data_IF_242336978208
#
_entry.id   IF_242336978208
#
_cell.length_a   1.000
_cell.length_b   1.000
_cell.length_c   1.000
_cell.angle_alpha   90.00
_cell.angle_beta   90.00
_cell.angle_gamma   90.00
#
_symmetry.space_group_name_H-M   'P 1'
#
loop_
_entity.id
_entity.type
_entity.pdbx_description
1 polymer ?
#
# COMPACT_ATOMS: atom_id res chain seq x y z
N UNK A 1 -24.50 36.06 -2.88
CA UNK A 1 -25.26 35.77 -1.82
C UNK A 1 -26.10 34.44 -2.30
N UNK A 2 -26.16 33.40 -1.58
CA UNK A 2 -26.83 32.51 -1.22
C UNK A 2 -27.64 32.67 -0.48
N UNK A 3 -29.20 32.37 -1.19
CA UNK A 3 -30.61 32.69 0.37
C UNK A 3 -30.51 31.41 0.76
N UNK A 4 -30.27 31.69 1.75
CA UNK A 4 -30.58 29.90 2.90
C UNK A 4 -32.18 29.55 2.94
N UNK A 5 -33.00 29.41 2.87
CA UNK A 5 -34.35 29.47 2.66
C UNK A 5 -34.45 28.96 4.20
N UNK A 6 -35.52 29.31 5.19
CA UNK A 6 -35.41 29.19 6.56
C UNK A 6 -36.20 28.12 6.92
N UNK A 7 -36.17 27.19 6.69
CA UNK A 7 -36.94 25.69 6.80
C UNK A 7 -35.66 24.44 6.84
N UNK A 8 -34.68 24.59 6.31
CA UNK A 8 -33.67 24.06 6.37
C UNK A 8 -32.26 23.71 7.32
N UNK A 9 -32.04 23.02 8.36
CA UNK A 9 -30.99 23.34 8.81
C UNK A 9 -29.55 23.28 7.88
N UNK A 10 -28.79 24.61 8.05
CA UNK A 10 -27.34 24.64 6.91
C UNK A 10 -27.03 23.56 7.88
N UNK A 11 -26.34 22.47 6.69
CA UNK A 11 -25.40 21.52 6.86
C UNK A 11 -24.15 22.12 7.67
N UNK A 12 -24.01 21.75 8.80
CA UNK A 12 -22.76 22.27 9.42
C UNK A 12 -21.59 21.65 8.53
N UNK A 13 -20.37 22.27 8.01
CA UNK A 13 -19.43 21.54 7.58
C UNK A 13 -18.98 20.34 8.10
N UNK A 14 -18.90 19.50 8.20
CA UNK A 14 -17.93 18.24 9.20
C UNK A 14 -16.47 18.74 8.88
N UNK A 15 -15.78 19.39 8.93
CA UNK A 15 -14.55 19.49 9.23
C UNK A 15 -13.98 18.21 9.37
N UNK A 16 -13.68 17.27 8.44
CA UNK A 16 -12.73 16.28 8.41
C UNK A 16 -11.47 16.68 8.85
N UNK A 17 -11.33 16.33 9.88
CA UNK A 17 -9.72 16.47 10.12
C UNK A 17 -8.84 15.15 9.91
N UNK A 18 -8.13 15.53 8.82
CA UNK A 18 -7.30 14.31 8.63
C UNK A 18 -5.77 14.26 8.95
N UNK A 19 -5.50 13.76 9.57
CA UNK A 19 -4.03 13.10 9.82
C UNK A 19 -3.25 13.04 9.31
N UNK A 20 -2.02 13.84 8.85
CA UNK A 20 -0.79 13.56 7.77
C UNK A 20 0.18 12.91 9.22
N UNK A 21 1.26 12.19 9.01
CA UNK A 21 2.31 11.88 9.56
C UNK A 21 2.46 10.77 8.90
N UNK A 22 4.01 9.86 9.87
CA UNK A 22 4.57 8.63 9.81
C UNK A 22 4.76 8.18 10.81
N UNK A 23 5.17 6.77 11.21
CA UNK A 23 5.94 6.30 12.05
C UNK A 23 6.73 5.34 11.69
N UNK A 24 8.31 5.19 11.70
CA UNK A 24 9.07 4.15 11.24
C UNK A 24 9.43 3.79 12.40
N UNK A 25 9.21 2.10 12.68
CA UNK A 25 10.04 1.21 13.78
C UNK A 25 10.93 0.46 13.22
N UNK A 26 12.54 0.44 13.76
CA UNK A 26 13.43 -0.35 12.76
C UNK A 26 13.98 -0.81 14.12
N UNK A 27 14.02 -2.10 14.16
CA UNK A 27 14.69 -3.21 15.36
C UNK A 27 15.32 -4.22 14.66
N UNK A 28 16.78 -3.89 14.41
CA UNK A 28 17.67 -5.14 14.13
C UNK A 28 18.37 -5.94 15.59
N UNK A 29 18.07 -7.40 14.96
CA UNK A 29 19.32 -8.11 16.18
C UNK A 29 20.45 -9.28 14.58
N UNK A 30 21.07 -9.68 15.56
CA UNK A 30 22.15 -10.20 14.89
C UNK A 30 21.82 -11.03 13.36
N UNK A 31 20.60 -11.66 13.72
CA UNK A 31 20.16 -12.63 12.78
C UNK A 31 19.28 -11.91 12.03
N UNK A 32 18.08 -10.90 12.37
CA UNK A 32 16.75 -10.46 12.29
C UNK A 32 16.72 -9.27 11.93
N UNK A 33 16.56 -8.51 11.13
CA UNK A 33 15.90 -7.12 11.10
C UNK A 33 14.50 -7.12 10.62
N UNK A 34 13.78 -6.24 11.74
CA UNK A 34 12.23 -5.68 11.22
C UNK A 34 12.46 -4.30 11.47
N UNK A 35 11.46 -4.33 10.02
CA UNK A 35 11.40 -2.59 9.76
C UNK A 35 9.55 -2.69 9.69
N UNK A 36 9.24 -1.37 10.46
CA UNK A 36 7.19 -1.45 10.06
C UNK A 36 7.63 -0.03 10.51
N UNK A 37 6.25 0.80 9.01
CA UNK A 37 6.22 1.62 8.73
C UNK A 37 4.55 1.86 8.78
N UNK A 38 3.86 2.85 9.63
CA UNK A 38 2.65 3.71 8.81
C UNK A 38 3.11 4.76 8.45
N UNK A 39 2.36 5.20 8.05
CA UNK A 39 2.38 6.29 7.11
C UNK A 39 0.76 6.96 6.41
N UNK A 40 0.72 8.25 6.43
CA UNK A 40 -0.74 8.90 6.25
C UNK A 40 -0.66 9.80 5.60
N UNK A 41 -0.88 10.18 4.49
CA UNK A 41 -0.82 11.35 3.19
C UNK A 41 -1.98 11.59 2.80
N UNK A 42 -2.07 12.68 2.15
CA UNK A 42 -2.89 13.39 1.40
C UNK A 42 -2.15 13.51 -0.01
N UNK A 43 -2.88 13.13 -1.49
CA UNK A 43 -2.32 13.12 -2.74
C UNK A 43 -2.96 12.99 -3.17
N UNK A 44 -2.70 14.10 -4.77
CA UNK A 44 -3.44 14.10 -5.57
C UNK A 44 -3.73 12.86 -6.26
N UNK A 45 -5.01 12.65 -6.64
CA UNK A 45 -5.43 11.98 -7.96
C UNK A 45 -5.27 12.38 -9.48
N UNK A 46 -4.99 11.96 -10.36
CA UNK A 46 -5.24 11.69 -12.19
C UNK A 46 -6.38 13.06 -12.09
N UNK A 47 -7.56 12.46 -11.53
CA UNK A 47 -9.01 13.36 -11.91
C UNK A 47 -8.98 14.37 -11.26
N UNK A 48 -7.61 14.86 -10.52
CA UNK A 48 -7.65 16.35 -9.71
C UNK A 48 -8.72 16.06 -8.45
N UNK A 49 -9.02 15.16 -7.87
CA UNK A 49 -9.41 15.03 -6.68
C UNK A 49 -8.55 14.54 -5.32
N UNK A 50 -8.25 14.73 -4.46
CA UNK A 50 -7.54 14.53 -3.35
C UNK A 50 -8.08 13.03 -2.41
N UNK A 51 -7.01 12.22 -2.33
CA UNK A 51 -7.28 11.18 -1.45
C UNK A 51 -6.31 11.33 -0.45
N UNK A 52 -6.95 10.87 1.03
CA UNK A 52 -6.29 10.37 1.85
C UNK A 52 -5.74 8.79 1.81
N UNK A 53 -4.37 8.43 1.73
CA UNK A 53 -3.59 7.22 1.74
C UNK A 53 -3.20 6.99 2.84
N UNK A 54 -3.70 6.07 3.37
CA UNK A 54 -2.92 5.09 4.45
C UNK A 54 -2.30 3.89 4.40
N UNK A 55 -0.94 4.03 4.78
CA UNK A 55 -0.18 2.89 4.22
C UNK A 55 0.38 2.08 5.73
N UNK A 56 0.46 0.88 6.14
CA UNK A 56 1.32 0.22 7.01
C UNK A 56 1.93 -1.33 6.20
N UNK A 57 3.41 -0.61 6.43
CA UNK A 57 4.66 -1.68 6.20
C UNK A 57 5.06 -2.65 6.88
N UNK A 58 5.32 -3.73 6.44
CA UNK A 58 5.99 -4.27 7.67
C UNK A 58 7.25 -5.14 6.53
N UNK A 59 8.06 -5.29 6.80
CA UNK A 59 9.32 -6.21 6.48
C UNK A 59 9.87 -7.08 7.54
N UNK A 60 10.30 -8.15 7.44
CA UNK A 60 11.32 -9.03 8.52
C UNK A 60 12.03 -9.67 7.22
N UNK A 61 13.27 -9.41 7.59
CA UNK A 61 14.43 -9.75 6.66
C UNK A 61 15.17 -11.15 8.02
N UNK A 62 15.87 -12.25 7.58
CA UNK A 62 16.25 -12.89 8.75
C UNK A 62 17.41 -13.84 8.37
N UNK A 63 18.37 -13.97 8.46
CA UNK A 63 19.43 -14.66 8.32
C UNK A 63 19.24 -16.37 8.79
N UNK A 64 18.69 -17.14 7.86
CA UNK A 64 18.43 -18.42 8.61
C UNK A 64 19.14 -19.63 8.63
N UNK A 65 20.37 -19.00 7.97
CA UNK A 65 21.64 -19.82 7.86
C UNK A 65 22.30 -19.07 6.82
N UNK A 66 24.02 -19.31 7.34
CA UNK A 66 24.95 -18.86 6.94
C UNK A 66 24.70 -18.52 5.28
N UNK A 67 24.22 -19.15 4.14
CA UNK A 67 24.01 -19.52 2.99
C UNK A 67 21.84 -19.00 2.55
N UNK A 68 21.58 -19.05 3.79
CA UNK A 68 19.98 -19.17 3.32
C UNK A 68 19.26 -17.77 4.00
N UNK A 69 18.88 -16.95 3.28
CA UNK A 69 17.95 -15.46 3.89
C UNK A 69 16.82 -15.68 3.48
N UNK A 70 16.00 -15.62 4.46
CA UNK A 70 14.36 -15.35 4.13
C UNK A 70 14.00 -13.41 4.38
N UNK A 71 12.99 -13.42 3.31
CA UNK A 71 12.29 -12.28 3.75
C UNK A 71 11.24 -11.89 3.48
N UNK A 72 10.09 -11.47 4.10
CA UNK A 72 8.03 -11.31 4.71
C UNK A 72 8.08 -10.20 4.71
N UNK A 73 7.32 -9.57 3.60
CA UNK A 73 6.90 -8.27 3.68
C UNK A 73 5.20 -8.09 3.75
N UNK A 74 5.28 -7.46 4.09
CA UNK A 74 3.51 -6.93 4.45
C UNK A 74 2.99 -5.53 3.91
N UNK A 75 2.24 -5.27 2.95
CA UNK A 75 1.88 -4.05 2.19
C UNK A 75 0.41 -3.73 2.44
N UNK A 76 -0.15 -2.49 3.44
CA UNK A 76 -1.77 -2.99 3.72
C UNK A 76 -1.57 -1.16 2.99
N UNK A 77 -2.72 -1.07 2.17
CA UNK A 77 -2.82 0.50 2.25
C UNK A 77 -4.35 0.28 1.59
N UNK A 78 -5.05 1.57 2.46
CA UNK A 78 -6.17 2.28 2.09
C UNK A 78 -6.10 3.46 1.28
N UNK A 79 -7.40 3.85 0.58
CA UNK A 79 -7.77 5.04 -0.08
C UNK A 79 -8.80 5.33 -0.15
N UNK A 80 -9.27 6.88 0.72
CA UNK A 80 -10.45 7.04 1.09
C UNK A 80 -10.36 9.00 0.06
N UNK A 81 -11.39 9.22 -0.44
CA UNK A 81 -11.88 10.24 -1.40
C UNK A 81 -12.28 11.25 -0.08
N UNK A 82 -11.58 12.41 -0.40
CA UNK A 82 -11.45 13.46 0.39
C UNK A 82 -12.28 14.24 -0.14
N UNK A 83 -13.44 14.43 0.79
CA UNK A 83 -14.41 15.51 0.95
C UNK A 83 -15.85 15.56 -0.08
N UNK A 84 -17.06 15.98 0.26
CA UNK A 84 -18.16 15.21 -0.35
C UNK A 84 -18.22 16.21 -1.16
N UNK A 85 -18.58 15.32 -2.47
CA UNK A 85 -18.76 15.99 -3.59
C UNK A 85 -19.89 16.65 -3.70
N UNK A 86 -20.22 18.08 -3.51
CA UNK A 86 -21.99 18.17 -3.48
C UNK A 86 -22.33 17.51 -4.95
N UNK A 87 -23.06 16.63 -4.96
CA UNK A 87 -24.00 16.35 -6.05
C UNK A 87 -25.55 17.37 -5.91
N UNK A 88 -25.70 18.03 -7.44
CA UNK A 88 -26.85 18.68 -7.49
C UNK A 88 -27.81 17.41 -7.66
N UNK A 89 -28.93 17.17 -7.49
CA UNK A 89 -29.82 16.31 -7.55
C UNK A 89 -30.16 16.24 -9.18
N UNK A 90 -29.72 16.69 -9.88
CA UNK A 90 -29.74 16.19 -11.55
C UNK A 90 -28.28 15.89 -12.07
N UNK A 91 -27.50 15.80 -11.83
CA UNK A 91 -26.20 15.25 -12.37
C UNK A 91 -26.46 13.55 -11.87
N UNK A 92 -26.28 12.83 -13.32
CA UNK A 92 -26.61 11.48 -13.36
C UNK A 92 -25.14 10.89 -13.29
N UNK A 93 -24.29 11.55 -13.03
CA UNK A 93 -22.74 10.95 -13.00
C UNK A 93 -22.66 11.05 -11.53
N UNK A 94 -22.86 10.33 -10.61
CA UNK A 94 -22.26 9.99 -9.10
C UNK A 94 -20.69 9.64 -9.58
N UNK A 95 -19.79 10.62 -8.97
CA UNK A 95 -18.27 10.19 -8.85
C UNK A 95 -18.39 9.36 -7.53
N UNK A 96 -18.89 8.25 -7.75
CA UNK A 96 -18.91 7.30 -6.11
C UNK A 96 -17.80 7.41 -5.60
N UNK A 97 -17.71 7.81 -3.95
CA UNK A 97 -16.77 7.53 -3.25
C UNK A 97 -16.31 6.56 -3.21
N UNK A 98 -15.29 6.35 -3.99
CA UNK A 98 -14.50 5.13 -4.34
C UNK A 98 -13.53 5.02 -3.41
N UNK A 99 -13.85 3.96 -2.04
CA UNK A 99 -12.80 3.56 -1.24
C UNK A 99 -11.83 2.10 -1.84
N UNK A 100 -10.93 2.53 -1.33
CA UNK A 100 -9.96 1.53 -2.30
C UNK A 100 -8.88 0.68 -1.18
N UNK A 101 -9.21 -0.63 -0.60
CA UNK A 101 -8.13 -1.38 -0.22
C UNK A 101 -7.47 -2.45 -1.09
N UNK A 102 -5.95 -2.35 -0.25
CA UNK A 102 -4.73 -2.82 -0.96
C UNK A 102 -4.07 -4.00 0.15
N UNK A 103 -4.17 -4.87 -0.51
CA UNK A 103 -3.32 -6.09 0.63
C UNK A 103 -1.92 -6.73 -0.24
N UNK A 104 -0.93 -6.65 0.16
CA UNK A 104 0.39 -7.02 -0.79
C UNK A 104 1.23 -7.99 0.56
N UNK A 105 1.52 -9.20 0.22
CA UNK A 105 1.99 -10.21 1.12
C UNK A 105 3.16 -10.93 -0.32
N UNK A 106 4.07 -10.28 0.32
CA UNK A 106 5.77 -11.00 -0.11
C UNK A 106 6.37 -11.69 0.47
N UNK A 107 6.84 -13.14 -0.02
CA UNK A 107 7.52 -13.41 0.87
C UNK A 107 9.00 -14.22 -0.58
N UNK A 108 10.18 -14.32 -0.24
CA UNK A 108 11.32 -14.54 -0.90
C UNK A 108 12.33 -15.30 0.08
N UNK A 109 12.93 -16.26 -0.60
CA UNK A 109 14.24 -17.34 0.15
C UNK A 109 15.14 -16.90 -0.99
N UNK A 110 16.56 -16.38 -0.70
CA UNK A 110 17.54 -16.68 -0.93
C UNK A 110 18.60 -17.59 -0.65
N UNK A 111 19.11 -18.47 -1.62
CA UNK A 111 20.02 -19.58 -1.33
C UNK A 111 21.88 -18.81 -1.82
N UNK A 112 22.00 -19.14 -1.29
CA UNK A 112 24.04 -18.47 -1.58
C UNK A 112 24.10 -19.96 -2.07
N UNK A 113 24.46 -20.51 -3.32
CA UNK A 113 25.26 -21.72 -3.58
C UNK A 113 26.62 -21.68 -3.34
N UNK A 114 27.30 -20.18 -3.89
CA UNK A 114 28.55 -20.03 -3.99
C UNK A 114 29.02 -19.07 -3.68
N UNK A 115 30.26 -18.36 -3.38
CA UNK A 115 30.58 -16.99 -3.33
C UNK A 115 30.33 -15.81 -4.70
N UNK A 116 29.51 -16.65 -5.39
CA UNK A 116 29.17 -15.90 -6.90
C UNK A 116 27.84 -16.05 -7.16
N UNK A 117 26.99 -17.31 -6.93
CA UNK A 117 25.59 -18.09 -7.43
C UNK A 117 25.13 -18.17 -6.40
N UNK A 118 23.95 -17.30 -6.75
CA UNK A 118 22.34 -17.12 -6.28
C UNK A 118 21.57 -17.65 -6.47
N UNK A 119 20.54 -18.78 -5.70
CA UNK A 119 19.07 -18.70 -6.76
C UNK A 119 18.36 -18.05 -5.83
N UNK A 120 16.95 -17.91 -6.12
CA UNK A 120 15.90 -17.36 -4.99
C UNK A 120 14.92 -17.75 -5.82
N UNK A 121 13.41 -17.67 -4.67
CA UNK A 121 11.97 -17.99 -5.17
C UNK A 121 11.66 -16.71 -4.35
N UNK A 122 10.93 -16.45 -5.40
CA UNK A 122 9.52 -15.14 -4.44
C UNK A 122 8.27 -15.60 -4.90
N UNK A 123 7.39 -15.66 -3.95
CA UNK A 123 6.08 -15.46 -4.04
C UNK A 123 5.11 -14.07 -3.50
N UNK A 124 4.71 -13.68 -4.68
CA UNK A 124 3.89 -12.34 -4.45
C UNK A 124 2.24 -12.48 -4.44
N UNK A 125 1.47 -12.59 -3.17
CA UNK A 125 -0.37 -12.49 -3.13
C UNK A 125 -0.53 -10.77 -3.02
N UNK A 126 -1.35 -10.14 -3.77
CA UNK A 126 -2.06 -9.01 -3.86
C UNK A 126 -3.49 -9.61 -3.64
N UNK A 127 -4.37 -8.65 -3.13
CA UNK A 127 -5.51 -8.54 -3.62
C UNK A 127 -5.80 -6.88 -2.96
N UNK A 128 -6.65 -6.76 -4.07
CA UNK A 128 -7.57 -5.09 -4.39
C UNK A 128 -8.78 -5.32 -4.30
N UNK A 129 -9.62 -4.74 -3.42
CA UNK A 129 -10.88 -4.51 -2.71
C UNK A 129 -11.28 -2.70 -2.75
N UNK A 130 -12.44 -2.61 -3.68
CA UNK A 130 -12.90 -1.73 -4.28
C UNK A 130 -14.41 -1.68 -4.38
N UNK A 131 -14.97 -0.40 -3.43
CA UNK A 131 -16.11 -0.65 -3.27
C UNK A 131 -16.64 0.19 -4.60
N UNK A 132 -17.88 -0.13 -5.06
CA UNK A 132 -18.32 0.65 -6.00
C UNK A 132 -19.92 0.89 -6.36
N UNK A 133 -20.76 1.45 -6.50
CA UNK A 133 -22.24 1.54 -6.36
C UNK A 133 -22.83 0.81 -6.88
N UNK A 134 -22.32 -0.27 -7.20
CA UNK A 134 -23.12 -1.49 -7.70
C UNK A 134 -23.05 -3.04 -7.57
N UNK A 135 -21.93 -2.89 -6.18
CA UNK A 135 -20.70 -3.55 -5.41
C UNK A 135 -19.47 -3.78 -5.63
N UNK A 136 -18.79 -4.33 -4.34
CA UNK A 136 -17.44 -4.61 -4.37
C UNK A 136 -16.91 -5.47 -5.32
N UNK A 137 -16.06 -5.08 -5.79
CA UNK A 137 -15.10 -5.81 -6.97
C UNK A 137 -13.60 -6.15 -5.88
N UNK A 138 -13.73 -7.43 -5.65
CA UNK A 138 -12.62 -7.94 -5.34
C UNK A 138 -11.37 -8.87 -6.98
N UNK A 139 -10.06 -8.12 -6.73
CA UNK A 139 -9.79 -9.20 -7.20
C UNK A 139 -8.04 -9.21 -6.63
N UNK A 140 -7.82 -10.62 -6.99
CA UNK A 140 -6.80 -11.59 -6.57
C UNK A 140 -5.32 -11.72 -7.78
N UNK A 141 -4.42 -11.27 -7.14
CA UNK A 141 -3.28 -11.31 -7.84
C UNK A 141 -2.12 -13.07 -6.85
N UNK A 142 -1.63 -13.79 -7.80
CA UNK A 142 -0.76 -14.68 -7.08
C UNK A 142 0.39 -14.71 -8.31
N UNK A 143 1.47 -14.49 -7.92
CA UNK A 143 2.49 -14.49 -8.70
C UNK A 143 3.73 -15.33 -8.16
N UNK A 144 4.78 -16.02 -8.45
CA UNK A 144 5.63 -16.52 -8.01
C UNK A 144 6.91 -16.68 -9.33
N UNK A 145 7.81 -16.46 -8.56
CA UNK A 145 9.53 -16.00 -9.59
C UNK A 145 10.22 -16.94 -8.95
N UNK A 146 11.18 -16.72 -9.95
CA UNK A 146 12.57 -17.98 -9.27
C UNK A 146 13.64 -17.27 -10.31
N UNK A 147 14.76 -17.14 -9.59
CA UNK A 147 15.51 -16.75 -10.44
C UNK A 147 17.29 -16.79 -9.74
N UNK A 148 18.02 -16.59 -10.81
CA UNK A 148 19.79 -17.06 -10.64
C UNK A 148 20.24 -15.36 -10.51
N UNK A 149 21.01 -15.50 -9.45
CA UNK A 149 22.13 -14.73 -9.67
C UNK A 149 23.16 -14.58 -9.69
N UNK A 150 24.25 -14.08 -10.76
CA UNK A 150 25.46 -14.33 -10.40
C UNK A 150 26.56 -13.22 -10.56
N UNK A 151 27.16 -13.34 -9.54
CA UNK A 151 28.39 -11.68 -9.10
C UNK A 151 29.43 -12.01 -9.79
N UNK A 152 29.73 -11.86 -10.91
CA UNK A 152 31.06 -11.74 -11.74
C UNK A 152 32.58 -11.18 -10.93
N UNK A 153 33.58 -11.69 -10.78
CA UNK A 153 34.56 -11.50 -9.99
C UNK A 153 34.98 -10.64 -11.08
N UNK A 154 34.89 -9.19 -10.01
CA UNK A 154 35.35 -7.88 -10.68
C UNK A 154 37.04 -8.64 -11.04
N UNK A 155 37.30 -8.33 -12.70
CA UNK A 155 39.36 -8.11 -13.07
C UNK A 155 39.30 -7.19 -12.60
N UNK A 156 40.34 -6.81 -11.34
CA UNK A 156 41.37 -5.83 -10.93
C UNK A 156 42.19 -5.85 -12.08
N UNK A 157 41.84 -5.19 -12.79
CA UNK A 157 43.28 -4.50 -13.62
C UNK A 157 44.18 -3.31 -12.66
#
# INVERSE_FOLDING_TARGET
GALCQPAAPCSTSNEERNFVGSLELRKRTELTTLNFSLSSQIAPRSDGTEVVQDQARLFVDRVLTRRLNGRLGLLYSMESAVGQVFQPETATIGLARQDRDFLTVESRLSWQLTTTLSVFGAYTYATNETDAPTGTIDETNNRLYFGVLYRGVGLRR
#
